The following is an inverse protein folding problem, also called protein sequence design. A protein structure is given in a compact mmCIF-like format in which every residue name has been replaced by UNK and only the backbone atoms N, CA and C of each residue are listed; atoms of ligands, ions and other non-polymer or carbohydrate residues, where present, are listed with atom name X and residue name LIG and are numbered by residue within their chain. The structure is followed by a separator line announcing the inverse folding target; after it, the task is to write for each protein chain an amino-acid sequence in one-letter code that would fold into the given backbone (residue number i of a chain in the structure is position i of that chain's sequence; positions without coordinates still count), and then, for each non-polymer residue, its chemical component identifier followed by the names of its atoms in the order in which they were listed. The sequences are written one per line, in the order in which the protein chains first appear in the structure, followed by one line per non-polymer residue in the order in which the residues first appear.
data_IF_211420270606
#
_entry.id   IF_211420270606
#
_cell.length_a   1.000
_cell.length_b   1.000
_cell.length_c   1.000
_cell.angle_alpha   90.00
_cell.angle_beta   90.00
_cell.angle_gamma   90.00
#
_symmetry.space_group_name_H-M   'P 1'
#
loop_
_entity.id
_entity.type
_entity.pdbx_description
1 polymer ?
#
# COMPACT_ATOMS: atom_id res chain seq x y z
N UNK A 1 5.58 1.83 7.96
CA UNK A 1 6.13 2.62 7.00
C UNK A 1 5.92 2.83 5.48
N UNK A 2 6.18 3.80 5.02
CA UNK A 2 5.49 3.97 3.47
C UNK A 2 6.84 3.02 2.58
N UNK A 3 6.80 2.40 1.46
CA UNK A 3 7.39 2.34 0.19
C UNK A 3 7.14 2.70 -1.15
N UNK A 4 7.93 2.62 -1.90
CA UNK A 4 7.45 3.01 -3.00
C UNK A 4 7.73 2.27 -3.92
N UNK A 5 6.92 1.99 -4.76
CA UNK A 5 7.08 0.94 -6.06
C UNK A 5 7.18 1.30 -7.66
N UNK A 6 8.19 1.64 -7.99
CA UNK A 6 7.88 2.06 -9.63
C UNK A 6 7.69 1.19 -10.45
N UNK A 7 6.26 0.98 -11.52
CA UNK A 7 6.06 0.16 -12.02
C UNK A 7 6.64 0.34 -13.36
N UNK A 8 6.63 -0.70 -14.48
CA UNK A 8 7.37 -0.51 -15.63
C UNK A 8 7.17 1.05 -16.87
N UNK A 9 5.64 0.46 -16.70
CA UNK A 9 5.46 1.59 -17.16
C UNK A 9 5.52 3.15 -16.69
N UNK A 10 5.69 3.54 -15.12
CA UNK A 10 6.15 4.22 -14.54
C UNK A 10 5.15 5.01 -13.22
N UNK A 11 4.38 4.63 -12.91
CA UNK A 11 3.88 4.72 -11.71
C UNK A 11 4.40 4.48 -10.78
N UNK A 12 4.12 5.35 -9.93
CA UNK A 12 4.67 5.41 -8.44
C UNK A 12 3.93 5.08 -7.65
N UNK A 13 3.99 3.52 -6.87
CA UNK A 13 2.79 3.31 -6.23
C UNK A 13 3.14 3.73 -4.72
N UNK A 14 2.48 3.50 -3.58
CA UNK A 14 2.62 3.43 -2.20
C UNK A 14 2.40 2.30 -1.82
N UNK A 15 3.01 1.94 -1.15
CA UNK A 15 2.80 0.61 -0.06
C UNK A 15 3.35 0.39 1.29
N UNK A 16 2.07 0.55 2.25
CA UNK A 16 2.24 0.67 3.32
C UNK A 16 2.62 -0.59 3.82
N UNK A 17 3.14 -0.91 4.84
CA UNK A 17 3.85 -2.22 5.61
C UNK A 17 3.62 -1.71 7.27
N UNK A 18 3.27 -2.47 7.69
CA UNK A 18 3.36 -3.24 9.34
C UNK A 18 4.05 -4.58 9.59
N UNK A 19 5.09 -4.25 9.98
CA UNK A 19 6.33 -5.30 10.18
C UNK A 19 5.94 -6.05 11.72
N UNK A 20 5.13 -5.32 12.18
CA UNK A 20 5.11 -6.57 13.60
C UNK A 20 3.70 -5.59 14.07
N UNK A 21 3.39 -6.59 15.47
CA UNK A 21 2.30 -6.27 15.84
C UNK A 21 2.64 -5.38 17.05
N UNK A 22 1.56 -4.58 17.84
CA UNK A 22 1.45 -3.55 18.78
C UNK A 22 2.55 -3.85 19.97
N UNK A 23 2.31 -5.22 20.33
CA UNK A 23 2.61 -5.88 21.45
C UNK A 23 4.07 -6.53 21.72
N UNK A 24 4.73 -6.08 20.18
CA UNK A 24 6.16 -7.14 20.13
C UNK A 24 6.13 -8.22 20.59
N UNK A 25 5.13 -9.19 20.27
CA UNK A 25 5.11 -10.32 20.53
C UNK A 25 5.32 -11.23 19.53
N UNK A 26 6.28 -11.22 19.03
CA UNK A 26 6.89 -11.95 17.88
C UNK A 26 8.57 -12.20 18.23
N UNK A 27 9.25 -12.46 18.76
CA UNK A 27 10.35 -12.04 19.73
C UNK A 27 10.91 -12.96 18.19
N UNK A 28 12.04 -11.82 18.08
CA UNK A 28 13.22 -11.91 17.05
C UNK A 28 13.30 -12.84 15.88
N UNK A 29 11.90 -13.31 15.30
CA UNK A 29 12.25 -14.13 13.95
C UNK A 29 11.74 -13.75 13.08
N UNK A 30 13.20 -12.94 12.45
CA UNK A 30 13.20 -12.23 11.34
C UNK A 30 12.29 -12.54 9.79
N UNK A 31 11.88 -13.62 9.90
CA UNK A 31 10.98 -14.05 9.00
C UNK A 31 9.72 -14.65 9.11
N UNK A 32 8.78 -13.40 9.78
CA UNK A 32 7.27 -13.07 9.07
C UNK A 32 7.03 -13.66 7.92
N UNK A 33 5.53 -14.24 7.62
CA UNK A 33 4.98 -14.76 6.58
C UNK A 33 4.62 -13.24 5.87
N UNK A 34 4.54 -13.03 4.61
CA UNK A 34 4.31 -11.79 4.21
C UNK A 34 2.48 -12.00 3.86
N UNK A 35 1.91 -11.02 4.31
CA UNK A 35 0.68 -10.48 3.61
C UNK A 35 0.26 -9.62 2.85
N UNK A 36 0.47 -9.24 1.93
CA UNK A 36 -0.39 -8.66 0.75
C UNK A 36 -2.16 -8.27 0.97
N UNK A 37 -2.21 -7.04 1.07
CA UNK A 37 -3.67 -6.58 1.47
C UNK A 37 -4.32 -5.64 0.18
N UNK A 38 -5.07 -6.03 -0.99
CA UNK A 38 -5.32 -5.65 -1.66
C UNK A 38 -6.75 -4.89 -1.88
N UNK A 39 -7.13 -3.18 -1.68
CA UNK A 39 -8.41 -2.78 -1.64
C UNK A 39 -9.16 -3.00 -2.82
N UNK A 40 -10.60 -2.63 -2.55
CA UNK A 40 -11.23 -2.80 -3.67
C UNK A 40 -11.67 -1.56 -4.89
N UNK A 41 -12.65 -1.57 -5.57
CA UNK A 41 -12.69 -0.48 -6.36
C UNK A 41 -13.18 0.53 -5.79
N UNK A 42 -12.62 1.81 -6.28
CA UNK A 42 -13.47 2.82 -5.64
C UNK A 42 -12.42 3.63 -4.18
N UNK A 43 -11.62 2.54 -3.71
CA UNK A 43 -11.13 3.13 -2.75
C UNK A 43 -9.77 2.79 -2.34
N UNK A 44 -9.14 3.15 -1.56
CA UNK A 44 -7.21 2.78 -1.19
C UNK A 44 -6.81 2.14 -0.09
N UNK A 45 -5.65 2.29 0.16
CA UNK A 45 -5.67 0.72 1.38
C UNK A 45 -5.63 1.30 3.09
N UNK A 46 -6.28 2.37 3.03
CA UNK A 46 -6.83 3.53 4.36
C UNK A 46 -8.03 2.83 4.89
N UNK A 47 -8.96 2.06 3.72
CA UNK A 47 -9.79 1.39 3.71
C UNK A 47 -9.97 0.35 4.59
N UNK A 48 -8.82 -0.32 4.86
CA UNK A 48 -8.25 -1.37 6.18
C UNK A 48 -8.02 -1.17 7.69
N UNK A 49 -8.05 0.19 7.79
CA UNK A 49 -7.47 1.13 9.03
C UNK A 49 -8.46 2.04 9.94
N UNK A 50 -9.92 2.11 8.77
CA UNK A 50 -10.65 3.06 8.97
C UNK A 50 -11.08 2.23 10.74
N UNK A 51 -11.49 1.22 10.96
CA UNK A 51 -11.77 0.99 12.30
C UNK A 51 -10.75 0.74 13.54
N UNK A 52 -11.37 0.24 14.47
CA UNK A 52 -9.81 0.55 15.80
C UNK A 52 -9.38 -1.16 15.59
N UNK A 53 -7.54 -1.44 16.43
CA UNK A 53 -6.83 -2.11 15.72
C UNK A 53 -7.67 -3.35 16.12
N UNK A 54 -8.34 -3.89 16.96
CA UNK A 54 -9.00 -5.18 17.59
C UNK A 54 -9.99 -5.36 16.41
N UNK A 55 -10.45 -4.19 14.86
CA UNK A 55 -11.33 -5.12 14.21
C UNK A 55 -11.07 -4.65 12.56
N UNK A 56 -9.30 -4.02 12.44
CA UNK A 56 -8.73 -3.51 11.77
C UNK A 56 -8.01 -4.96 11.11
N UNK A 57 -8.01 -5.36 9.78
CA UNK A 57 -7.41 -6.86 9.58
C UNK A 57 -6.20 -6.53 9.56
N UNK A 58 -5.49 -5.27 8.71
CA UNK A 58 -4.09 -5.52 9.05
C UNK A 58 -3.02 -5.92 10.36
N UNK A 59 -4.13 -5.19 11.55
CA UNK A 59 -4.10 -5.00 12.85
C UNK A 59 -3.86 -6.37 13.56
N UNK A 60 -4.64 -6.64 13.22
CA UNK A 60 -5.37 -8.16 13.56
C UNK A 60 -4.24 -9.38 13.03
N UNK A 61 -3.59 -9.00 11.68
CA UNK A 61 -2.90 -10.28 11.15
C UNK A 61 -1.24 -9.69 12.19
N UNK A 62 -1.02 -8.39 12.01
CA UNK A 62 0.32 -8.03 12.19
C UNK A 62 0.43 -8.53 14.12
N UNK A 63 -0.80 -8.50 14.60
CA UNK A 63 -0.65 -8.82 16.44
C UNK A 63 -0.01 -10.58 16.00
N UNK A 64 -0.70 -11.26 15.10
CA UNK A 64 -0.87 -12.41 15.00
C UNK A 64 0.41 -13.21 14.44
N UNK A 65 1.59 -11.93 14.17
CA UNK A 65 3.09 -12.51 14.04
C UNK A 65 2.92 -12.06 11.93
N UNK A 66 2.01 -12.10 11.15
CA UNK A 66 2.49 -11.71 9.90
C UNK A 66 3.31 -10.23 9.79
N UNK A 67 3.56 -10.27 8.45
CA UNK A 67 4.94 -9.07 7.70
C UNK A 67 3.18 -8.66 7.26
N UNK A 68 2.74 -7.41 7.15
CA UNK A 68 1.44 -7.25 6.22
C UNK A 68 2.09 -5.82 5.77
N UNK A 69 2.01 -6.32 4.24
CA UNK A 69 1.78 -5.40 3.24
C UNK A 69 0.40 -4.92 2.93
N UNK A 70 0.16 -3.54 2.54
CA UNK A 70 -0.93 -2.88 1.66
C UNK A 70 -1.03 -1.74 1.10
N UNK A 71 -1.22 -3.09 -0.01
CA UNK A 71 -1.09 -2.06 -1.77
C UNK A 71 -1.65 -0.96 -2.02
N UNK A 72 -1.27 -0.02 -3.27
CA UNK A 72 -2.49 1.28 -3.46
C UNK A 72 -2.46 1.06 -4.71
N UNK A 73 -3.77 0.67 -5.19
CA UNK A 73 -3.94 0.67 -6.84
C UNK A 73 -3.02 2.16 -7.43
N UNK A 74 -2.55 2.63 -8.63
CA UNK A 74 -2.24 3.68 -9.99
C UNK A 74 -3.43 3.97 -9.58
N UNK A 75 -3.36 6.04 -9.31
CA UNK A 75 -4.85 6.69 -9.11
C UNK A 75 -5.30 7.19 -7.81
N UNK A 76 -4.92 6.19 -6.98
CA UNK A 76 -5.52 6.50 -5.39
C UNK A 76 -4.70 6.97 -4.91
N UNK A 77 -4.90 8.03 -3.52
CA UNK A 77 -4.16 9.46 -3.03
C UNK A 77 -2.65 8.81 -2.95
N UNK A 78 -2.42 7.90 -2.71
CA UNK A 78 -0.90 7.34 -2.22
C UNK A 78 -0.15 6.96 -3.36
N UNK A 79 -0.78 6.93 -4.63
CA UNK A 79 -0.49 5.81 -6.15
C UNK A 79 -0.78 7.02 -7.21
N UNK A 80 -1.12 8.69 -6.56
CA UNK A 80 -0.93 9.24 -8.07
C UNK A 80 0.52 10.26 -8.42
N UNK A 81 1.40 9.33 -8.87
CA UNK A 81 2.42 9.83 -9.10
C UNK A 81 2.88 8.91 -10.63
N UNK A 82 3.88 9.50 -11.78
CA UNK A 82 3.96 8.78 -12.21
C UNK A 82 5.97 9.61 -12.92
N UNK A 83 6.86 9.09 -13.22
CA UNK A 83 7.99 9.57 -13.62
C UNK A 83 7.77 10.37 -14.80
N UNK A 84 6.58 10.77 -15.19
CA UNK A 84 7.02 11.49 -16.50
C UNK A 84 5.52 11.58 -17.11
N UNK A 85 4.58 11.58 -16.39
CA UNK A 85 3.59 12.37 -16.16
C UNK A 85 2.60 13.39 -15.22
N UNK A 86 2.01 14.32 -15.44
CA UNK A 86 1.98 14.75 -14.09
C UNK A 86 0.29 14.79 -14.05
N UNK A 87 -0.38 14.05 -13.01
CA UNK A 87 -2.03 14.34 -12.97
C UNK A 87 -2.54 15.22 -13.10
N UNK A 88 -2.32 16.76 -13.33
CA UNK A 88 -2.79 17.83 -13.09
C UNK A 88 -2.67 18.24 -14.57
N UNK A 89 -1.81 17.99 -15.19
CA UNK A 89 -1.65 18.34 -16.51
C UNK A 89 -3.07 18.21 -17.45
N UNK A 90 -3.40 19.23 -18.22
CA UNK A 90 -5.08 18.94 -19.04
C UNK A 90 -4.29 18.10 -20.14
N UNK A 91 -3.23 18.37 -20.87
CA UNK A 91 -2.78 17.64 -22.00
C UNK A 91 -2.40 16.59 -22.06
N UNK A 92 -3.53 15.60 -22.52
CA UNK A 92 -3.19 14.43 -23.31
C UNK A 92 -1.73 14.17 -24.10
N UNK A 93 -1.06 13.46 -24.15
CA UNK A 93 0.28 13.22 -24.97
C UNK A 93 -0.62 12.97 -26.10
N UNK A 94 -0.28 14.24 -26.91
CA UNK A 94 -0.75 14.39 -28.58
C UNK A 94 -0.10 13.07 -29.08
N UNK A 95 -1.14 12.02 -29.63
CA UNK A 95 -0.70 10.37 -30.36
C UNK A 95 0.31 10.80 -31.22
N UNK A 96 1.14 10.90 -31.04
CA UNK A 96 2.08 10.79 -32.58
C UNK A 96 1.74 9.78 -33.50
N UNK A 97 2.11 10.58 -34.86
CA UNK A 97 0.90 9.72 -36.20
C UNK A 97 1.79 8.28 -35.96
#
# INVERSE_FOLDING_TARGET
MIFQVTTDDGYILGVQRIPEGRVGGGGQNRHRQPVLLQHGVLVDGVTWLMNSAEQSLPMILADSGFDVWIANTRGTRYSLRHLNLDPKDPVSPSIPP
#
